data_IF_524823354734
#
_entry.id   IF_524823354734
#
_cell.length_a   1.000
_cell.length_b   1.000
_cell.length_c   1.000
_cell.angle_alpha   90.00
_cell.angle_beta   90.00
_cell.angle_gamma   90.00
#
_symmetry.space_group_name_H-M   'P 1'
#
loop_
_entity.id
_entity.type
_entity.pdbx_description
1 polymer ?
#
# COMPACT_ATOMS: atom_id res chain seq x y z
N UNK A 1 37.53 -41.27 -48.70
CA UNK A 1 37.18 -42.85 -48.93
C UNK A 1 35.47 -42.04 -48.46
N UNK A 2 34.44 -41.92 -49.81
CA UNK A 2 33.44 -42.69 -50.41
C UNK A 2 32.70 -43.50 -49.01
N UNK A 3 31.51 -43.98 -49.30
CA UNK A 3 30.44 -43.46 -49.69
C UNK A 3 29.05 -44.13 -49.18
N UNK A 4 27.69 -43.24 -49.01
CA UNK A 4 26.38 -44.12 -49.87
C UNK A 4 26.22 -45.15 -48.55
N UNK A 5 24.96 -45.80 -48.52
CA UNK A 5 23.89 -46.48 -48.64
C UNK A 5 22.90 -46.35 -47.98
N UNK A 6 21.78 -46.06 -48.64
CA UNK A 6 20.23 -46.70 -48.20
C UNK A 6 19.74 -48.45 -48.28
N UNK A 7 19.15 -48.75 -47.63
CA UNK A 7 18.53 -49.54 -48.26
C UNK A 7 17.23 -49.72 -47.31
N UNK A 8 15.90 -50.63 -48.19
CA UNK A 8 14.78 -50.48 -47.30
C UNK A 8 13.99 -52.15 -46.85
N UNK A 9 13.33 -51.87 -46.15
CA UNK A 9 11.84 -52.78 -45.94
C UNK A 9 11.80 -54.14 -46.68
N UNK A 10 11.60 -55.17 -45.57
CA UNK A 10 10.14 -56.17 -46.22
C UNK A 10 9.33 -57.04 -45.38
N UNK A 11 8.23 -56.36 -45.73
CA UNK A 11 6.88 -57.09 -45.51
C UNK A 11 6.50 -58.86 -44.80
N UNK A 12 5.50 -58.66 -44.24
CA UNK A 12 4.69 -59.79 -44.85
C UNK A 12 4.72 -60.84 -44.16
N UNK A 13 2.81 -61.27 -44.01
CA UNK A 13 2.62 -62.56 -43.82
C UNK A 13 1.89 -62.77 -42.17
N UNK A 14 0.29 -63.01 -42.18
CA UNK A 14 -0.37 -63.44 -42.53
C UNK A 14 -0.69 -64.60 -41.26
N UNK A 15 -1.81 -64.89 -40.66
CA UNK A 15 -3.46 -64.51 -40.60
C UNK A 15 -3.92 -65.35 -39.46
N UNK A 16 -4.93 -64.67 -38.35
CA UNK A 16 -6.40 -65.00 -38.22
C UNK A 16 -6.96 -66.00 -37.42
N UNK A 17 -7.55 -66.11 -36.48
CA UNK A 17 -9.27 -66.45 -36.32
C UNK A 17 -9.82 -66.79 -35.35
N UNK A 18 -10.76 -66.12 -34.91
CA UNK A 18 -11.94 -66.70 -34.28
C UNK A 18 -12.11 -66.60 -33.26
N UNK A 19 -13.25 -66.46 -31.83
CA UNK A 19 -14.41 -66.30 -31.87
C UNK A 19 -15.08 -65.41 -30.47
N UNK A 20 -15.73 -64.97 -30.27
CA UNK A 20 -16.86 -64.85 -29.04
C UNK A 20 -17.25 -65.72 -28.10
N UNK A 21 -18.17 -65.40 -27.12
CA UNK A 21 -19.68 -65.60 -26.55
C UNK A 21 -19.52 -64.57 -25.43
N UNK A 22 -20.79 -64.34 -25.54
CA UNK A 22 -21.80 -63.40 -24.43
C UNK A 22 -22.46 -64.34 -23.24
N UNK A 23 -22.82 -63.77 -22.38
CA UNK A 23 -23.94 -63.72 -21.56
C UNK A 23 -24.25 -63.47 -20.45
N UNK A 24 -24.56 -61.71 -19.72
CA UNK A 24 -25.86 -61.92 -18.93
C UNK A 24 -26.07 -62.30 -17.55
N UNK A 25 -26.29 -61.68 -16.22
CA UNK A 25 -27.00 -61.16 -15.27
C UNK A 25 -26.98 -60.47 -13.92
N UNK A 26 -28.34 -59.66 -13.21
CA UNK A 26 -28.17 -58.98 -12.37
C UNK A 26 -28.94 -59.03 -11.39
N UNK A 27 -28.13 -58.55 -10.19
CA UNK A 27 -29.33 -58.55 -8.65
C UNK A 27 -28.44 -59.59 -7.69
N UNK A 28 -27.85 -58.58 -6.78
CA UNK A 28 -28.26 -58.34 -5.19
C UNK A 28 -27.35 -57.69 -4.40
N UNK A 29 -28.15 -56.22 -3.88
CA UNK A 29 -28.05 -55.78 -2.94
C UNK A 29 -27.08 -56.40 -1.72
N UNK A 30 -25.80 -55.46 -1.53
CA UNK A 30 -26.02 -54.93 0.13
C UNK A 30 -24.73 -53.60 -0.12
N UNK A 31 -25.50 -53.01 1.05
CA UNK A 31 -25.04 -51.53 0.65
C UNK A 31 -23.43 -51.08 0.91
N UNK A 32 -22.89 -50.01 0.17
CA UNK A 32 -22.08 -48.74 0.96
C UNK A 32 -22.55 -47.73 0.69
N UNK A 33 -22.61 -46.93 1.86
CA UNK A 33 -23.24 -45.47 1.46
C UNK A 33 -22.15 -44.18 1.21
N UNK A 34 -22.90 -43.45 0.38
CA UNK A 34 -22.50 -42.08 0.06
C UNK A 34 -21.17 -42.09 -0.58
N UNK A 35 -21.11 -41.58 -1.83
CA UNK A 35 -20.54 -40.43 -2.07
C UNK A 35 -21.71 -39.43 -3.19
N UNK A 36 -22.50 -38.54 -2.48
CA UNK A 36 -22.92 -37.33 -3.44
C UNK A 36 -21.81 -36.73 -4.32
N UNK A 37 -21.94 -36.79 -5.22
CA UNK A 37 -21.64 -36.54 -6.18
C UNK A 37 -21.16 -34.68 -6.25
N UNK A 38 -20.15 -34.32 -5.61
CA UNK A 38 -20.10 -32.55 -5.43
C UNK A 38 -20.28 -32.82 -7.23
N UNK A 39 -21.36 -31.69 -7.45
CA UNK A 39 -21.21 -30.24 -8.36
C UNK A 39 -19.87 -30.11 -8.30
N UNK A 40 -18.76 -30.38 -9.53
CA UNK A 40 -17.62 -29.51 -9.20
C UNK A 40 -17.73 -28.46 -9.89
N UNK A 41 -17.68 -27.65 -9.13
CA UNK A 41 -17.51 -26.27 -9.76
C UNK A 41 -16.31 -26.35 -10.17
N UNK A 42 -16.27 -26.01 -11.61
CA UNK A 42 -14.99 -26.05 -12.05
C UNK A 42 -15.03 -24.64 -12.13
N UNK A 43 -14.58 -23.42 -11.24
CA UNK A 43 -13.96 -22.29 -11.57
C UNK A 43 -13.07 -22.42 -12.91
N UNK A 44 -13.67 -21.70 -13.85
CA UNK A 44 -13.11 -21.52 -14.90
C UNK A 44 -12.71 -20.24 -15.07
N UNK A 45 -11.15 -20.04 -14.80
CA UNK A 45 -11.12 -18.51 -15.27
C UNK A 45 -10.28 -18.06 -16.35
N UNK A 46 -10.63 -17.36 -16.85
CA UNK A 46 -10.57 -17.34 -18.55
C UNK A 46 -9.52 -16.17 -18.48
N UNK A 47 -8.58 -16.63 -18.91
CA UNK A 47 -7.18 -15.26 -19.23
C UNK A 47 -7.69 -14.16 -19.66
N UNK A 48 -7.81 -12.63 -19.48
CA UNK A 48 -8.49 -11.37 -19.75
C UNK A 48 -7.30 -10.73 -20.19
N UNK A 49 -6.08 -11.07 -19.90
CA UNK A 49 -4.88 -9.83 -19.61
C UNK A 49 -4.10 -9.68 -21.45
N UNK A 50 -4.92 -10.55 -22.15
CA UNK A 50 -4.66 -9.78 -23.53
C UNK A 50 -5.82 -8.92 -23.91
N UNK A 51 -7.11 -8.26 -23.25
CA UNK A 51 -7.95 -7.51 -23.40
C UNK A 51 -7.98 -6.41 -22.28
N UNK A 52 -6.93 -6.74 -21.30
CA UNK A 52 -7.13 -5.10 -19.96
C UNK A 52 -5.84 -4.39 -20.12
N UNK A 53 -5.16 -4.83 -21.00
CA UNK A 53 -3.99 -3.67 -21.52
C UNK A 53 -3.56 -3.53 -20.20
N UNK A 54 -3.25 -4.50 -18.89
CA UNK A 54 -2.12 -4.11 -17.83
C UNK A 54 -1.61 -5.59 -18.40
N UNK A 55 0.19 -5.43 -18.49
CA UNK A 55 1.05 -5.92 -18.33
C UNK A 55 1.54 -6.06 -17.19
N UNK A 56 1.74 -6.90 -16.42
CA UNK A 56 2.91 -7.18 -15.54
C UNK A 56 3.84 -8.24 -15.79
N UNK A 57 4.53 -7.70 -16.23
CA UNK A 57 6.01 -8.11 -16.51
C UNK A 57 7.30 -8.39 -15.53
N UNK A 58 7.16 -8.52 -14.71
CA UNK A 58 8.41 -8.95 -13.66
C UNK A 58 9.53 -9.56 -14.13
N UNK A 59 10.72 -8.56 -15.29
CA UNK A 59 11.96 -9.41 -15.87
C UNK A 59 12.65 -8.22 -15.30
N UNK A 60 13.71 -8.66 -14.02
CA UNK A 60 14.92 -8.34 -13.67
C UNK A 60 16.39 -8.94 -13.98
N UNK A 61 16.69 -9.32 -14.57
CA UNK A 61 18.07 -9.65 -14.68
C UNK A 61 18.63 -7.77 -14.54
N UNK A 62 19.14 -7.72 -13.18
CA UNK A 62 19.34 -5.87 -12.60
C UNK A 62 19.55 -5.32 -14.09
N UNK A 63 19.03 -3.95 -14.19
CA UNK A 63 19.35 -3.46 -15.16
C UNK A 63 20.01 -2.35 -14.00
N UNK A 64 21.63 -1.80 -15.04
CA UNK A 64 23.08 -0.76 -14.19
C UNK A 64 21.82 0.63 -13.99
N UNK A 65 20.99 1.11 -13.26
CA UNK A 65 20.91 2.02 -12.44
C UNK A 65 21.09 2.16 -10.82
N UNK A 66 21.65 1.11 -10.75
CA UNK A 66 22.05 0.93 -9.03
C UNK A 66 23.77 0.61 -9.35
N UNK A 67 24.70 1.16 -9.58
CA UNK A 67 25.70 1.14 -9.37
C UNK A 67 25.72 2.35 -8.27
N UNK A 68 25.98 2.30 -7.01
CA UNK A 68 27.32 2.30 -5.91
C UNK A 68 26.31 1.95 -4.79
N UNK A 69 27.42 0.77 -4.19
CA UNK A 69 26.89 0.35 -2.53
C UNK A 69 27.36 1.81 -1.35
N UNK A 70 28.21 1.32 -0.61
CA UNK A 70 27.95 1.74 0.85
C UNK A 70 28.99 2.80 0.91
N UNK A 71 29.14 3.44 0.04
CA UNK A 71 29.83 5.16 -0.29
C UNK A 71 29.18 5.74 -0.88
N UNK A 72 28.08 6.68 0.19
CA UNK A 72 27.29 7.40 -0.78
C UNK A 72 28.22 8.94 -1.33
N UNK A 73 28.10 8.22 -2.67
CA UNK A 73 28.51 9.07 -3.58
C UNK A 73 27.06 9.77 -4.49
N UNK A 74 26.47 10.49 -3.95
CA UNK A 74 25.20 10.72 -4.58
C UNK A 74 24.97 11.06 -6.13
N UNK A 75 23.70 10.06 -6.78
CA UNK A 75 23.65 10.16 -8.18
C UNK A 75 22.46 10.49 -8.28
N UNK A 76 21.36 11.38 -7.58
CA UNK A 76 20.53 11.54 -7.57
C UNK A 76 20.66 13.07 -8.47
N UNK A 77 20.42 13.36 -10.03
CA UNK A 77 20.68 14.59 -11.10
C UNK A 77 22.57 14.13 -11.11
N UNK A 78 23.05 14.59 -11.78
CA UNK A 78 24.86 14.87 -12.28
C UNK A 78 24.85 16.89 -11.65
N UNK A 79 23.65 17.17 -10.65
CA UNK A 79 23.95 18.31 -10.35
C UNK A 79 24.58 18.60 -8.91
N UNK A 80 25.59 19.44 -8.82
CA UNK A 80 26.25 20.17 -7.85
C UNK A 80 25.44 20.71 -6.75
N UNK A 81 24.95 19.42 -5.35
CA UNK A 81 24.19 20.31 -4.90
C UNK A 81 25.15 20.93 -3.27
N UNK A 82 25.17 22.00 -3.31
CA UNK A 82 25.68 22.41 -2.14
C UNK A 82 25.73 23.69 -1.54
N UNK A 83 25.57 23.42 -0.27
CA UNK A 83 24.92 24.55 0.68
C UNK A 83 26.17 25.89 0.57
N UNK A 84 25.37 27.10 0.54
CA UNK A 84 26.33 28.14 0.13
C UNK A 84 25.59 29.24 1.11
N UNK A 85 26.56 30.08 1.72
CA UNK A 85 26.51 31.39 2.36
C UNK A 85 26.37 32.40 1.41
N UNK A 86 25.09 33.01 1.40
CA UNK A 86 25.36 34.66 1.12
C UNK A 86 24.57 35.56 1.85
N UNK A 87 25.30 37.06 1.91
CA UNK A 87 24.87 37.72 3.03
C UNK A 87 24.24 37.07 4.39
N UNK A 88 24.86 36.81 5.60
CA UNK A 88 24.38 35.72 6.24
C UNK A 88 23.20 34.94 6.31
N UNK A 89 22.76 34.46 5.46
CA UNK A 89 21.99 33.61 4.95
C UNK A 89 22.28 32.59 4.35
N UNK A 90 21.81 31.11 4.75
CA UNK A 90 21.95 29.68 3.84
C UNK A 90 21.15 29.79 2.72
N UNK A 91 21.56 29.19 1.60
CA UNK A 91 20.99 28.73 0.82
C UNK A 91 21.75 27.26 -0.17
N UNK A 92 20.72 27.00 -1.04
CA UNK A 92 21.16 26.01 -1.45
C UNK A 92 21.61 26.05 -3.30
N UNK A 93 22.10 25.74 -3.55
CA UNK A 93 22.84 26.02 -4.91
C UNK A 93 22.42 24.33 -5.64
N UNK A 94 21.83 24.58 -6.91
CA UNK A 94 21.66 23.87 -8.13
C UNK A 94 21.89 24.03 -9.16
N UNK A 95 22.53 23.68 -10.47
CA UNK A 95 22.50 24.32 -11.48
C UNK A 95 22.77 25.72 -11.64
N UNK A 96 23.69 26.02 -10.77
CA UNK A 96 23.86 27.29 -10.66
C UNK A 96 23.28 28.96 -9.82
N UNK A 97 21.71 28.15 -9.87
CA UNK A 97 20.56 28.43 -8.69
C UNK A 97 20.54 28.84 -7.67
N UNK A 98 20.75 29.46 -7.06
CA UNK A 98 20.86 29.84 -5.29
C UNK A 98 19.39 29.46 -4.89
N UNK A 99 18.38 28.76 -4.07
CA UNK A 99 17.45 28.46 -3.46
C UNK A 99 17.01 28.47 -2.11
N UNK A 100 16.10 29.12 -1.67
CA UNK A 100 15.77 29.27 -0.63
C UNK A 100 15.83 27.78 0.30
N UNK A 101 15.41 27.37 1.46
CA UNK A 101 15.39 25.79 2.03
C UNK A 101 13.87 25.35 1.12
N UNK A 102 12.81 26.35 1.28
CA UNK A 102 11.24 25.80 0.56
C UNK A 102 11.54 25.80 -0.84
N UNK A 103 12.19 26.37 -1.92
CA UNK A 103 12.61 26.05 -3.36
C UNK A 103 12.96 24.77 -3.47
N UNK A 104 14.14 24.40 -2.64
CA UNK A 104 14.90 23.41 -2.54
C UNK A 104 14.23 22.46 -2.35
N UNK A 105 13.23 22.07 -1.06
CA UNK A 105 12.71 21.38 -0.69
C UNK A 105 11.65 21.17 -1.96
N UNK A 106 10.58 21.91 -2.68
CA UNK A 106 9.76 21.62 -3.49
C UNK A 106 10.33 20.91 -4.84
N UNK A 107 11.41 21.42 -5.15
CA UNK A 107 12.04 21.11 -6.39
C UNK A 107 12.85 19.77 -6.12
N UNK A 108 13.32 19.70 -4.94
CA UNK A 108 14.59 18.23 -4.77
C UNK A 108 14.29 17.22 -3.78
N UNK A 109 12.77 17.49 -3.16
CA UNK A 109 12.58 16.66 -2.03
C UNK A 109 10.80 16.10 -2.01
N UNK A 110 10.19 16.80 -2.10
CA UNK A 110 8.36 17.07 -2.51
C UNK A 110 8.52 16.09 -3.39
N UNK A 111 8.93 16.49 -4.94
CA UNK A 111 8.54 16.39 -5.93
C UNK A 111 9.46 14.39 -6.22
N UNK A 112 9.92 13.66 -5.54
CA UNK A 112 11.00 12.84 -5.93
C UNK A 112 9.87 11.85 -5.54
N UNK A 113 8.77 12.25 -4.32
CA UNK A 113 7.73 10.79 -3.64
C UNK A 113 6.61 10.79 -4.67
N UNK A 114 6.21 9.51 -5.06
CA UNK A 114 5.56 9.24 -6.07
C UNK A 114 4.34 9.31 -5.07
N UNK A 115 2.82 9.73 -6.33
CA UNK A 115 1.77 9.70 -5.27
C UNK A 115 0.71 8.46 -5.68
N UNK A 116 0.08 8.27 -4.75
CA UNK A 116 -0.58 6.83 -4.10
C UNK A 116 -1.38 6.53 -5.57
N UNK A 117 -2.62 5.83 -5.73
CA UNK A 117 -3.86 5.10 -6.11
C UNK A 117 -4.68 4.63 -5.46
N UNK A 118 -5.98 4.54 -5.43
CA UNK A 118 -7.20 3.59 -4.81
C UNK A 118 -8.03 2.49 -6.12
N UNK A 119 -8.28 1.90 -5.83
CA UNK A 119 -9.53 1.04 -6.16
C UNK A 119 -10.71 1.06 -5.52
N UNK A 120 -11.68 1.48 -6.46
CA UNK A 120 -12.82 1.43 -5.35
C UNK A 120 -13.95 1.65 -6.44
N UNK A 121 -15.51 1.20 -5.95
CA UNK A 121 -16.76 0.72 -6.60
C UNK A 121 -17.19 2.03 -6.11
N UNK A 122 -17.07 3.68 -6.95
CA UNK A 122 -17.95 5.03 -6.25
C UNK A 122 -19.22 4.90 -6.47
N UNK A 123 -19.60 4.66 -7.76
CA UNK A 123 -20.98 4.83 -8.20
C UNK A 123 -22.50 3.13 -7.43
N UNK A 124 -21.55 2.50 -7.22
CA UNK A 124 -21.92 1.31 -6.68
C UNK A 124 -22.60 0.37 -7.79
N UNK A 125 -21.86 0.47 -8.94
CA UNK A 125 -22.51 -0.76 -10.29
C UNK A 125 -21.78 -1.68 -10.00
N UNK A 126 -21.07 -2.17 -9.01
CA UNK A 126 -20.62 -3.67 -9.00
C UNK A 126 -19.01 -4.02 -9.67
N UNK A 127 -18.80 -2.67 -10.52
CA UNK A 127 -16.91 -2.99 -10.89
C UNK A 127 -16.38 -1.56 -10.04
N UNK A 128 -15.18 -2.05 -10.80
CA UNK A 128 -13.73 -1.15 -9.78
C UNK A 128 -12.97 0.13 -10.36
N UNK A 129 -13.67 0.94 -9.75
CA UNK A 129 -13.04 2.24 -10.61
C UNK A 129 -11.61 2.32 -9.59
N UNK A 130 -10.85 3.73 -10.76
CA UNK A 130 -9.92 4.24 -10.44
C UNK A 130 -9.60 5.28 -9.97
N UNK A 131 -8.82 5.53 -9.29
CA UNK A 131 -8.54 6.90 -8.34
C UNK A 131 -6.93 7.19 -8.47
N UNK A 132 -6.64 8.49 -9.37
CA UNK A 132 -4.98 8.66 -9.12
C UNK A 132 -4.48 10.06 -8.64
N UNK A 133 -3.79 10.07 -7.76
CA UNK A 133 -3.34 11.35 -7.05
C UNK A 133 -2.43 11.77 -8.02
N UNK A 134 -2.06 13.15 -8.01
CA UNK A 134 -0.60 13.74 -8.48
C UNK A 134 -0.49 14.24 -7.43
N UNK A 135 0.73 14.75 -7.61
CA UNK A 135 1.70 15.39 -7.07
C UNK A 135 2.57 16.77 -7.65
N UNK A 136 2.43 16.75 -8.84
CA UNK A 136 3.25 17.44 -9.58
C UNK A 136 2.55 18.44 -10.82
N UNK A 137 2.42 19.45 -11.40
CA UNK A 137 1.91 20.42 -12.64
C UNK A 137 1.58 21.46 -12.03
N UNK A 138 0.67 22.72 -13.48
CA UNK A 138 0.09 23.50 -13.15
C UNK A 138 -1.31 23.44 -12.08
N UNK A 139 -1.68 24.54 -11.95
CA UNK A 139 -2.89 24.43 -11.02
C UNK A 139 -4.25 23.46 -11.70
N UNK A 140 -4.13 23.71 -12.90
CA UNK A 140 -4.68 22.54 -13.94
C UNK A 140 -4.85 21.30 -13.50
N UNK A 141 -3.63 20.36 -13.26
CA UNK A 141 -3.27 19.08 -12.79
C UNK A 141 -3.70 18.54 -11.46
N UNK A 142 -5.09 17.89 -11.63
CA UNK A 142 -5.53 17.19 -10.64
C UNK A 142 -5.44 15.76 -10.72
N UNK A 143 -5.84 15.67 -9.25
CA UNK A 143 -5.89 14.20 -9.21
C UNK A 143 -6.77 13.58 -10.07
N UNK A 144 -7.04 12.56 -10.57
CA UNK A 144 -7.55 12.14 -11.43
C UNK A 144 -8.60 10.68 -10.89
N UNK A 145 -10.28 10.59 -11.21
CA UNK A 145 -11.06 9.58 -11.52
C UNK A 145 -11.42 8.98 -12.38
N UNK A 146 -11.34 7.76 -12.39
CA UNK A 146 -11.71 6.78 -13.86
C UNK A 146 -12.68 6.00 -13.34
N UNK A 147 -13.99 6.24 -14.32
CA UNK A 147 -14.76 5.52 -14.05
C UNK A 147 -14.39 4.04 -14.73
N UNK A 148 -15.11 2.88 -14.48
CA UNK A 148 -14.60 2.04 -15.30
C UNK A 148 -16.19 1.67 -16.11
N UNK A 149 -15.96 0.77 -17.29
CA UNK A 149 -17.44 0.78 -18.06
C UNK A 149 -17.65 -0.41 -18.33
N UNK A 150 -17.60 -1.43 -17.27
CA UNK A 150 -17.83 -3.02 -16.38
C UNK A 150 -17.12 -3.90 -17.78
N UNK A 151 -16.69 -3.37 -18.98
CA UNK A 151 -15.67 -3.95 -19.97
C UNK A 151 -14.35 -4.08 -20.04
N UNK A 152 -13.73 -3.25 -18.93
CA UNK A 152 -11.92 -3.04 -18.65
C UNK A 152 -11.45 -2.14 -19.07
N UNK A 153 -12.45 -0.71 -20.10
CA UNK A 153 -12.17 0.69 -20.53
C UNK A 153 -12.72 1.39 -19.38
N UNK A 154 -11.71 2.74 -19.03
CA UNK A 154 -12.30 3.63 -18.41
C UNK A 154 -12.31 4.41 -19.51
N UNK A 155 -12.86 5.81 -18.51
CA UNK A 155 -13.43 6.80 -18.61
C UNK A 155 -12.96 8.33 -17.73
N UNK A 156 -12.29 9.57 -18.16
CA UNK A 156 -12.25 9.95 -16.74
C UNK A 156 -13.40 10.62 -16.38
N UNK A 157 -13.56 10.98 -15.48
CA UNK A 157 -15.04 11.72 -14.58
C UNK A 157 -14.38 13.18 -14.90
N UNK A 158 -15.07 14.06 -15.28
CA UNK A 158 -14.59 15.37 -14.92
C UNK A 158 -15.69 16.30 -14.14
N UNK A 159 -15.40 17.09 -13.18
CA UNK A 159 -15.86 17.92 -12.10
C UNK A 159 -16.55 17.05 -11.26
N UNK A 160 -16.17 15.79 -10.56
CA UNK A 160 -16.47 14.74 -9.39
C UNK A 160 -16.45 15.47 -8.82
N UNK A 161 -15.58 16.64 -8.02
CA UNK A 161 -15.33 17.32 -6.91
C UNK A 161 -15.06 16.44 -6.24
N UNK A 162 -13.55 15.66 -6.67
CA UNK A 162 -12.24 14.61 -6.05
C UNK A 162 -11.01 15.43 -6.64
N UNK A 163 -11.82 16.56 -7.54
CA UNK A 163 -10.02 17.15 -8.18
C UNK A 163 -9.10 17.86 -6.69
N UNK A 164 -8.17 17.42 -6.96
CA UNK A 164 -6.84 18.51 -5.98
C UNK A 164 -5.96 18.44 -7.08
N UNK A 165 -5.27 20.12 -6.61
CA UNK A 165 -4.31 20.03 -7.64
C UNK A 165 -3.44 20.47 -6.47
N UNK A 166 -3.10 20.01 -5.47
CA UNK A 166 -2.13 19.77 -4.45
C UNK A 166 -0.87 18.91 -4.70
N UNK A 167 0.25 19.28 -3.90
CA UNK A 167 0.95 17.71 -3.68
C UNK A 167 1.07 16.34 -3.16
N UNK A 168 0.32 15.76 -3.88
CA UNK A 168 -0.41 14.79 -3.40
C UNK A 168 0.36 13.48 -3.10
N UNK A 169 0.27 12.96 -1.68
CA UNK A 169 0.99 11.74 -1.47
C UNK A 169 0.40 10.20 -1.57
N UNK A 170 -0.69 10.48 -0.82
CA UNK A 170 -1.29 8.54 -0.84
C UNK A 170 -3.13 9.30 -0.57
N UNK A 171 -3.83 8.05 -1.10
CA UNK A 171 -5.12 7.99 -0.98
C UNK A 171 -5.75 7.18 -0.08
N UNK A 172 -6.54 7.14 0.80
CA UNK A 172 -6.95 5.53 1.42
C UNK A 172 -8.94 5.80 0.99
N UNK A 173 -9.13 4.69 0.95
CA UNK A 173 -11.21 4.56 0.77
C UNK A 173 -11.61 3.95 2.05
N UNK A 174 -12.71 4.60 2.15
CA UNK A 174 -13.39 4.18 3.34
C UNK A 174 -14.46 4.88 3.26
N UNK A 175 -15.95 3.95 3.43
CA UNK A 175 -17.38 4.55 3.98
C UNK A 175 -16.99 5.18 5.35
N UNK A 176 -16.76 6.37 6.41
CA UNK A 176 -16.46 6.82 7.29
C UNK A 176 -17.61 7.19 8.14
N UNK A 177 -18.85 7.23 7.17
CA UNK A 177 -19.94 7.95 7.46
C UNK A 177 -21.44 7.28 7.95
N UNK A 178 -21.18 5.74 7.66
CA UNK A 178 -22.03 4.51 7.30
C UNK A 178 -22.88 4.97 6.54
N UNK A 179 -22.48 5.56 4.98
CA UNK A 179 -23.76 5.67 4.51
C UNK A 179 -24.38 5.10 2.85
N UNK A 180 -23.05 4.03 3.10
CA UNK A 180 -22.58 3.14 1.69
C UNK A 180 -22.34 2.74 0.88
N UNK A 181 -21.51 4.51 0.82
CA UNK A 181 -21.09 5.30 -0.33
C UNK A 181 -19.52 5.02 0.40
N UNK A 182 -18.23 4.57 -0.16
CA UNK A 182 -16.94 4.87 -0.24
C UNK A 182 -16.46 6.31 -0.97
N UNK A 183 -16.26 6.57 0.93
CA UNK A 183 -15.40 8.19 0.55
C UNK A 183 -14.30 8.19 0.25
N UNK A 184 -13.26 9.42 0.37
CA UNK A 184 -11.89 9.52 -0.19
C UNK A 184 -11.25 10.37 1.04
N UNK A 185 -10.04 10.14 1.40
CA UNK A 185 -8.98 10.68 2.24
C UNK A 185 -7.94 10.75 1.19
N UNK A 186 -7.31 11.97 0.79
CA UNK A 186 -5.99 12.05 -0.16
C UNK A 186 -5.32 13.16 1.09
N UNK A 187 -3.95 12.49 1.53
CA UNK A 187 -2.87 12.97 2.30
C UNK A 187 -1.82 13.78 1.01
N UNK A 188 -1.27 15.05 0.99
CA UNK A 188 -0.78 16.07 0.63
C UNK A 188 0.53 16.46 1.30
N UNK A 189 1.80 17.35 0.89
CA UNK A 189 2.28 17.94 1.68
C UNK A 189 1.64 19.56 1.86
N UNK A 190 1.37 20.16 2.79
CA UNK A 190 0.77 21.17 3.13
C UNK A 190 -0.81 20.77 3.67
N UNK A 191 -1.44 19.95 3.78
CA UNK A 191 -2.52 19.78 4.01
C UNK A 191 -3.12 18.23 4.23
N UNK A 192 -4.30 17.49 4.38
CA UNK A 192 -4.73 16.28 3.95
C UNK A 192 -6.29 16.86 3.44
N UNK A 193 -6.93 16.02 2.73
CA UNK A 193 -8.43 16.50 2.35
C UNK A 193 -9.51 15.38 2.54
N UNK A 194 -10.73 15.45 3.40
CA UNK A 194 -11.71 14.40 2.91
C UNK A 194 -12.81 14.94 2.22
N UNK A 195 -13.06 13.57 1.33
CA UNK A 195 -14.03 14.04 0.28
C UNK A 195 -14.87 13.29 0.70
N UNK A 196 -16.34 13.59 0.73
CA UNK A 196 -17.62 12.54 0.86
C UNK A 196 -17.92 12.56 0.13
N UNK A 197 -18.29 11.42 -1.06
CA UNK A 197 -19.12 10.80 -1.95
C UNK A 197 -20.78 11.14 -1.54
N UNK A 198 -21.68 11.65 -2.72
CA UNK A 198 -22.80 12.07 -2.58
C UNK A 198 -23.50 11.24 -2.85
N UNK A 199 -23.07 9.79 -3.47
CA UNK A 199 -24.25 9.12 -4.02
C UNK A 199 -24.64 9.57 -5.13
N UNK A 200 -24.50 10.60 -5.86
CA UNK A 200 -24.43 10.93 -7.09
C UNK A 200 -23.75 10.95 -8.17
N UNK A 201 -22.40 9.72 -8.06
CA UNK A 201 -21.41 9.90 -8.60
C UNK A 201 -20.86 11.35 -8.45
N UNK A 202 -20.84 11.99 -7.34
CA UNK A 202 -19.88 13.27 -7.37
C UNK A 202 -19.50 13.03 -5.76
N UNK A 203 -18.19 14.24 -4.92
CA UNK A 203 -17.96 14.42 -3.87
C UNK A 203 -18.13 15.37 -3.66
N UNK A 204 -17.84 15.98 -2.26
CA UNK A 204 -17.69 17.31 -1.38
C UNK A 204 -16.80 17.09 -0.70
N UNK A 205 -15.64 18.16 -0.75
CA UNK A 205 -14.58 18.08 0.20
C UNK A 205 -15.11 18.87 1.18
N UNK A 206 -15.04 17.80 2.43
CA UNK A 206 -15.74 18.07 3.89
C UNK A 206 -14.81 17.97 4.98
N UNK A 207 -13.28 18.85 4.72
CA UNK A 207 -11.90 18.76 5.42
C UNK A 207 -12.19 19.61 6.87
N UNK A 208 -13.32 21.09 6.04
CA UNK A 208 -13.28 21.82 7.72
C UNK A 208 -14.06 21.43 8.69
N UNK A 209 -15.00 20.85 7.56
CA UNK A 209 -16.24 20.58 8.86
C UNK A 209 -15.95 18.88 9.42
N UNK A 210 -15.15 18.21 9.10
CA UNK A 210 -14.80 17.01 9.53
C UNK A 210 -13.94 17.09 10.74
N UNK A 211 -12.86 18.54 10.30
CA UNK A 211 -11.45 18.39 11.10
C UNK A 211 -11.79 19.76 11.57
N UNK A 212 -12.59 20.32 12.49
CA UNK A 212 -13.14 21.46 13.14
C UNK A 212 -12.16 22.10 14.13
N UNK A 213 -11.67 21.40 14.64
CA UNK A 213 -9.89 21.67 15.44
C UNK A 213 -8.80 22.28 14.30
N UNK A 214 -9.19 22.27 13.06
CA UNK A 214 -8.09 22.20 11.63
C UNK A 214 -7.02 21.46 11.75
N UNK A 215 -6.85 21.60 10.52
CA UNK A 215 -5.21 20.92 9.70
C UNK A 215 -4.19 21.15 10.02
N UNK A 216 -3.44 20.55 10.30
CA UNK A 216 -1.89 20.67 10.04
C UNK A 216 -1.39 21.11 8.77
N UNK A 217 -0.49 21.97 8.77
CA UNK A 217 0.66 21.97 7.34
C UNK A 217 1.81 21.31 7.52
N UNK A 218 1.55 20.43 6.90
CA UNK A 218 2.39 19.28 7.13
C UNK A 218 2.83 18.46 5.98
N UNK A 219 4.02 17.52 6.00
CA UNK A 219 4.20 17.02 4.88
C UNK A 219 3.69 15.14 5.62
N UNK A 220 2.34 14.82 4.90
CA UNK A 220 1.76 13.67 5.53
C UNK A 220 2.54 12.63 4.34
N UNK A 221 2.41 11.28 4.76
CA UNK A 221 2.28 10.17 4.37
C UNK A 221 1.53 9.40 3.87
N UNK A 222 1.33 8.07 4.14
CA UNK A 222 -0.17 7.54 4.07
C UNK A 222 -1.45 8.02 5.27
N UNK A 223 -2.14 7.00 4.84
CA UNK A 223 -3.17 6.97 5.59
C UNK A 223 -3.51 5.40 5.87
N UNK A 224 -4.68 5.08 6.97
CA UNK A 224 -5.28 3.86 7.50
C UNK A 224 -6.61 4.40 8.05
N UNK A 225 -7.78 3.34 7.47
CA UNK A 225 -9.26 3.13 8.57
C UNK A 225 -9.11 2.44 9.21
N UNK A 226 -9.29 2.26 10.41
CA UNK A 226 -9.65 1.20 10.99
C UNK A 226 -10.44 1.81 12.50
N UNK A 227 -11.27 0.79 12.90
CA UNK A 227 -12.40 0.69 13.73
C UNK A 227 -11.37 0.07 15.12
N UNK A 228 -10.44 1.43 15.95
CA UNK A 228 -9.52 0.53 16.58
C UNK A 228 -10.29 0.67 18.22
N UNK A 229 -11.36 1.06 18.64
CA UNK A 229 -12.01 1.18 19.87
C UNK A 229 -13.50 0.33 19.67
N UNK A 230 -13.40 0.17 18.18
CA UNK A 230 -15.06 -1.02 18.29
C UNK A 230 -16.53 -0.66 18.86
N UNK A 231 -16.09 1.06 18.02
CA UNK A 231 -17.74 1.10 18.15
C UNK A 231 -18.87 1.47 17.37
N UNK A 232 -17.91 0.67 16.02
CA UNK A 232 -18.89 0.49 14.69
C UNK A 232 -18.37 1.93 13.61
N UNK A 233 -17.67 3.28 13.96
CA UNK A 233 -17.58 4.16 13.72
C UNK A 233 -15.86 4.06 13.12
N UNK A 234 -15.45 4.08 11.27
CA UNK A 234 -14.23 3.94 11.23
C UNK A 234 -13.19 4.95 11.77
N UNK A 235 -12.48 5.09 12.28
CA UNK A 235 -11.12 5.66 12.67
C UNK A 235 -10.18 6.10 11.77
N UNK A 236 -9.28 6.94 11.87
CA UNK A 236 -8.39 8.02 10.93
C UNK A 236 -6.96 7.66 11.73
N UNK A 237 -6.03 6.76 11.39
CA UNK A 237 -4.12 7.18 11.53
C UNK A 237 -3.85 7.31 10.34
N UNK A 238 -2.81 8.94 10.74
CA UNK A 238 -2.78 9.95 9.35
C UNK A 238 -0.74 9.68 10.05
N UNK A 239 -0.14 9.44 8.77
CA UNK A 239 1.19 9.17 9.24
C UNK A 239 2.36 11.05 8.75
N UNK A 240 2.89 11.52 9.48
CA UNK A 240 3.78 12.60 9.43
C UNK A 240 5.10 11.91 8.77
N UNK A 241 5.90 12.49 7.92
CA UNK A 241 7.08 11.88 6.83
C UNK A 241 8.20 12.99 7.69
N UNK A 242 7.86 13.80 6.95
CA UNK A 242 9.78 14.76 6.90
C UNK A 242 9.16 16.30 8.15
N UNK A 243 9.93 16.45 8.67
CA UNK A 243 9.66 17.98 9.39
C UNK A 243 11.21 18.63 9.05
N UNK A 244 10.90 19.47 8.33
CA UNK A 244 12.19 20.15 7.54
C UNK A 244 12.94 21.36 8.88
N UNK A 245 12.20 21.96 9.77
CA UNK A 245 12.99 22.39 10.88
C UNK A 245 13.56 21.18 11.78
N UNK A 246 13.61 20.39 11.69
CA UNK A 246 14.39 19.27 12.26
C UNK A 246 15.60 18.59 11.34
N UNK A 247 16.24 19.70 10.61
CA UNK A 247 17.41 19.64 9.41
C UNK A 247 19.19 19.48 10.48
N UNK A 248 20.02 18.86 10.11
CA UNK A 248 20.92 19.24 10.76
C UNK A 248 21.85 20.53 9.84
N UNK A 249 22.20 21.32 10.87
CA UNK A 249 23.39 22.27 10.73
C UNK A 249 24.41 22.35 9.90
N UNK A 250 24.61 23.48 8.85
CA UNK A 250 25.76 23.46 8.63
C UNK A 250 26.01 22.22 7.80
N UNK A 251 25.14 21.52 6.78
CA UNK A 251 25.02 20.45 5.75
C UNK A 251 24.47 20.49 4.71
N UNK A 252 25.34 20.11 3.43
CA UNK A 252 24.46 19.53 2.24
C UNK A 252 23.56 18.63 2.22
N UNK A 253 22.24 19.01 2.33
CA UNK A 253 20.94 17.94 2.06
C UNK A 253 20.80 18.03 0.95
N UNK A 254 20.37 16.13 0.58
CA UNK A 254 20.23 15.40 -0.80
C UNK A 254 19.11 14.73 -0.45
N UNK A 255 18.72 14.29 1.13
CA UNK A 255 17.24 13.74 0.93
C UNK A 255 16.46 13.47 1.91
N UNK A 256 14.76 13.20 1.52
CA UNK A 256 14.63 13.64 3.12
C UNK A 256 14.78 12.79 4.45
N UNK A 257 15.47 11.62 4.16
CA UNK A 257 16.32 11.32 5.71
C UNK A 257 17.07 11.59 6.45
N UNK A 258 17.79 13.21 5.73
CA UNK A 258 18.62 14.24 6.07
C UNK A 258 17.98 14.82 7.66
N UNK A 259 16.67 14.67 7.47
CA UNK A 259 15.70 15.08 8.16
C UNK A 259 15.16 14.64 9.31
N UNK A 260 14.74 15.28 10.58
CA UNK A 260 13.67 14.32 11.32
C UNK A 260 12.48 14.47 11.62
N UNK A 261 11.38 13.72 11.65
CA UNK A 261 10.37 12.68 11.16
C UNK A 261 9.23 13.63 12.32
N UNK A 262 7.49 13.65 11.14
CA UNK A 262 6.53 14.42 12.17
C UNK A 262 5.99 13.32 12.76
N UNK A 263 5.21 13.59 13.45
CA UNK A 263 4.45 12.84 14.36
C UNK A 263 3.40 12.38 13.69
N UNK A 264 2.90 11.01 13.69
CA UNK A 264 1.73 10.59 13.19
C UNK A 264 0.40 10.84 14.15
N UNK A 265 -0.94 11.33 13.88
CA UNK A 265 -1.98 11.35 14.22
C UNK A 265 -3.18 10.23 14.20
N UNK A 266 -3.51 10.07 15.16
CA UNK A 266 -5.12 9.08 15.12
C UNK A 266 -6.35 10.22 15.38
N UNK A 267 -6.90 9.88 14.69
CA UNK A 267 -8.53 10.86 14.89
C UNK A 267 -9.06 9.93 14.85
N UNK A 268 -10.42 9.74 16.28
CA UNK A 268 -11.80 9.26 16.64
C UNK A 268 -12.79 9.79 15.97
N UNK A 269 -13.21 9.04 15.29
CA UNK A 269 -14.39 9.01 14.80
C UNK A 269 -15.66 9.82 15.72
N UNK A 270 -16.67 10.83 15.82
CA UNK A 270 -17.65 11.19 16.66
C UNK A 270 -18.79 10.49 16.53
N UNK A 271 -19.07 9.97 15.49
CA UNK A 271 -19.97 9.24 14.94
C UNK A 271 -20.97 10.06 14.28
N UNK A 272 -20.56 11.63 14.21
CA UNK A 272 -21.10 12.80 13.52
C UNK A 272 -21.17 13.54 11.92
N UNK A 273 -19.94 12.28 11.76
CA UNK A 273 -19.10 12.88 10.32
C UNK A 273 -17.64 13.60 10.76
N UNK A 274 -17.27 14.68 12.04
CA UNK A 274 -16.25 14.71 12.50
C UNK A 274 -15.18 14.19 13.22
N UNK A 275 -14.32 15.04 13.60
CA UNK A 275 -12.65 13.76 14.10
C UNK A 275 -12.39 14.41 15.43
N UNK A 276 -11.60 14.22 16.32
CA UNK A 276 -11.07 14.78 17.14
C UNK A 276 -9.68 13.82 17.37
N UNK A 277 -8.93 14.66 17.36
CA UNK A 277 -7.76 14.41 17.67
C UNK A 277 -7.48 13.26 18.79
N UNK A 278 -6.88 12.20 19.07
CA UNK A 278 -7.20 11.72 20.66
C UNK A 278 -5.34 11.00 20.77
N UNK A 279 -4.47 10.90 19.89
CA UNK A 279 -3.06 10.68 19.75
C UNK A 279 -2.35 11.01 20.85
N UNK A 280 -2.58 11.66 21.88
CA UNK A 280 -1.91 12.28 23.33
C UNK A 280 -2.30 10.86 24.02
N UNK A 281 -4.03 10.58 24.10
CA UNK A 281 -4.12 9.87 24.90
C UNK A 281 -4.03 7.90 24.52
N UNK A 282 -3.32 7.37 23.58
CA UNK A 282 -2.70 6.60 23.10
C UNK A 282 -1.75 5.76 23.93
N UNK A 283 -1.42 6.91 24.51
CA UNK A 283 -0.02 6.37 25.57
C UNK A 283 1.17 6.11 24.72
N UNK A 284 1.50 5.75 23.12
CA UNK A 284 2.24 5.64 22.54
C UNK A 284 2.53 6.13 21.02
N UNK A 285 2.04 7.90 20.64
CA UNK A 285 2.12 8.04 19.61
C UNK A 285 3.53 9.04 20.31
N UNK A 286 4.08 9.24 21.33
CA UNK A 286 5.01 10.28 21.93
C UNK A 286 6.74 9.17 21.28
N UNK A 287 6.67 8.61 20.38
CA UNK A 287 7.43 8.00 19.83
C UNK A 287 7.44 8.33 18.47
N UNK A 288 6.57 8.54 18.21
CA UNK A 288 6.13 8.69 16.48
C UNK A 288 6.41 9.83 15.46
N UNK A 289 7.66 10.29 15.58
CA UNK A 289 8.33 11.26 14.86
C UNK A 289 9.69 10.66 14.19
N UNK A 290 8.78 9.80 13.77
CA UNK A 290 9.43 8.68 12.65
C UNK A 290 9.27 9.11 11.67
N UNK A 291 10.36 9.36 10.71
CA UNK A 291 9.22 9.91 8.88
C UNK A 291 8.41 8.13 8.43
N UNK A 292 7.01 8.72 8.78
CA UNK A 292 6.29 7.34 8.27
C UNK A 292 6.13 8.06 6.71
N UNK A 293 5.89 6.55 6.36
CA UNK A 293 5.27 6.60 4.88
C UNK A 293 3.80 5.90 4.66
N UNK A 294 3.99 4.71 5.17
CA UNK A 294 2.44 4.26 5.20
C UNK A 294 1.79 3.58 6.19
N UNK A 295 0.81 3.13 6.53
CA UNK A 295 0.04 2.54 7.54
C UNK A 295 -0.63 1.23 7.44
N UNK A 296 -0.94 0.33 8.46
CA UNK A 296 -2.30 -0.44 8.11
C UNK A 296 -2.69 -0.66 9.37
N UNK A 297 -3.87 -0.79 9.73
CA UNK A 297 -4.91 -1.46 10.51
C UNK A 297 -5.37 -3.16 10.38
N UNK A 298 -4.91 -3.96 11.17
CA UNK A 298 -5.30 -5.48 11.14
C UNK A 298 -5.34 -5.95 12.26
N UNK A 299 -6.31 -6.77 12.36
CA UNK A 299 -6.16 -7.59 13.84
C UNK A 299 -4.92 -8.75 13.99
N UNK A 300 -3.92 -8.30 14.11
CA UNK A 300 -2.89 -9.66 13.56
C UNK A 300 -2.51 -10.58 14.87
N UNK A 301 -3.41 -10.41 16.47
CA UNK A 301 -3.24 -11.26 16.98
C UNK A 301 -4.55 -11.90 16.94
N UNK A 302 -5.67 -11.92 16.17
CA UNK A 302 -6.93 -12.34 16.31
C UNK A 302 -7.77 -12.08 17.63
N UNK A 303 -7.31 -11.11 18.46
CA UNK A 303 -8.41 -10.83 19.46
C UNK A 303 -9.49 -9.81 19.14
N UNK A 304 -9.73 -9.46 18.38
CA UNK A 304 -10.82 -8.43 17.81
C UNK A 304 -10.40 -7.11 17.72
N UNK A 305 -9.30 -6.77 18.19
CA UNK A 305 -8.84 -5.58 18.46
C UNK A 305 -7.94 -5.47 17.15
N UNK A 306 -8.02 -3.98 16.61
CA UNK A 306 -7.49 -3.41 14.96
C UNK A 306 -5.84 -3.01 15.81
N UNK A 307 -4.91 -4.26 15.31
CA UNK A 307 -3.29 -3.37 15.86
C UNK A 307 -2.89 -2.54 14.74
N UNK A 308 -1.82 -1.88 14.50
CA UNK A 308 -1.06 -1.27 13.95
C UNK A 308 0.92 -1.25 13.56
N UNK A 309 0.51 -1.49 12.14
CA UNK A 309 1.72 -1.87 11.33
C UNK A 309 1.92 -0.65 10.63
N UNK A 310 3.14 0.35 10.80
CA UNK A 310 3.58 1.80 10.75
C UNK A 310 4.72 1.63 9.54
N UNK A 311 5.16 1.77 8.27
CA UNK A 311 6.40 1.93 7.77
C UNK A 311 7.55 3.25 7.90
N UNK A 312 7.99 3.15 8.26
CA UNK A 312 9.27 4.59 8.35
C UNK A 312 10.31 4.35 7.12
N UNK A 313 10.73 5.52 7.03
CA UNK A 313 11.96 5.52 5.94
C UNK A 313 13.33 5.72 6.85
N UNK A 314 13.65 5.00 7.06
CA UNK A 314 15.00 4.89 7.67
C UNK A 314 15.04 5.21 9.09
N UNK A 315 13.93 4.95 9.65
CA UNK A 315 13.72 4.49 10.93
C UNK A 315 12.80 3.38 11.19
N UNK A 316 12.91 2.85 12.57
CA UNK A 316 12.63 1.63 12.71
C UNK A 316 11.22 1.49 12.26
N UNK A 317 10.45 0.76 11.84
CA UNK A 317 9.25 0.31 11.54
C UNK A 317 8.71 0.45 13.12
N UNK A 318 7.71 0.80 13.18
CA UNK A 318 6.03 0.67 14.29
C UNK A 318 5.36 -0.50 13.95
N UNK A 319 5.54 -1.31 15.65
CA UNK A 319 3.97 -2.41 15.55
C UNK A 319 3.57 -2.19 16.66
N UNK A 320 2.58 -2.10 16.76
CA UNK A 320 1.60 -1.50 18.15
C UNK A 320 0.21 -2.43 18.22
N UNK A 321 0.40 -3.22 19.12
CA UNK A 321 -0.51 -3.98 19.73
C UNK A 321 -2.06 -3.23 20.39
N UNK A 322 -3.09 -3.06 19.99
CA UNK A 322 -4.31 -2.88 20.62
C UNK A 322 -4.28 -3.05 21.99
N UNK A 323 -4.56 -2.69 23.15
CA UNK A 323 -5.08 -2.95 24.54
C UNK A 323 -6.58 -3.05 24.65
N UNK A 324 -7.87 -2.83 23.77
CA UNK A 324 -9.11 -2.42 23.81
C UNK A 324 -9.56 -1.52 24.68
N UNK A 325 -8.72 -0.60 25.09
CA UNK A 325 -8.82 0.46 26.54
C UNK A 325 -8.58 1.84 25.40
N UNK A 326 -8.44 1.99 24.17
CA UNK A 326 -7.84 3.16 23.33
C UNK A 326 -6.57 3.62 23.62
N UNK A 327 -5.63 2.20 24.75
CA UNK A 327 -4.50 2.65 23.99
C UNK A 327 -3.74 1.69 23.38
N UNK A 328 -2.19 1.70 23.07
CA UNK A 328 -1.91 0.91 22.12
C UNK A 328 -0.08 0.71 23.22
N UNK A 329 0.32 -0.80 22.96
CA UNK A 329 1.83 -1.35 23.21
C UNK A 329 2.64 -1.24 21.65
N UNK A 330 3.95 -0.62 21.93
CA UNK A 330 4.70 -1.33 21.00
C UNK A 330 5.16 -2.86 21.22
N UNK A 331 5.10 -3.35 20.12
CA UNK A 331 5.96 -4.89 20.02
C UNK A 331 6.86 -4.62 19.16
N UNK A 332 8.07 -5.41 20.40
CA UNK A 332 9.26 -5.24 19.72
C UNK A 332 10.06 -6.97 20.33
N UNK A 333 9.26 -7.91 19.19
CA UNK A 333 9.56 -9.08 19.41
C UNK A 333 10.85 -9.34 18.12
N UNK A 334 11.35 -10.39 18.38
CA UNK A 334 12.18 -10.46 17.40
C UNK A 334 11.60 -10.74 15.99
N UNK A 335 10.89 -10.12 15.48
CA UNK A 335 9.75 -10.32 14.31
C UNK A 335 10.75 -9.70 12.85
N UNK A 336 11.92 -9.51 13.10
CA UNK A 336 12.73 -8.75 12.42
C UNK A 336 11.47 -7.78 11.30
N UNK A 337 10.69 -6.91 12.29
CA UNK A 337 9.85 -6.40 11.15
C UNK A 337 10.30 -4.82 11.63
N UNK A 338 11.09 -3.78 12.74
CA UNK A 338 11.48 -3.47 13.39
C UNK A 338 12.96 -3.05 12.29
N UNK A 339 12.67 -2.99 10.94
CA UNK A 339 13.88 -2.84 10.07
C UNK A 339 14.33 -1.21 9.73
N UNK A 340 15.35 -0.91 9.77
CA UNK A 340 15.58 0.61 9.38
C UNK A 340 16.35 0.71 7.93
N UNK A 341 15.50 -0.25 7.43
CA UNK A 341 15.44 0.55 5.45
C UNK A 341 14.55 0.98 5.58
N UNK A 342 14.54 2.10 4.58
CA UNK A 342 13.87 3.12 3.84
C UNK A 342 12.40 2.24 3.18
N UNK A 343 11.47 2.49 4.44
CA UNK A 343 9.70 0.79 4.42
C UNK A 343 9.31 2.23 3.58
N UNK A 344 8.18 1.64 2.35
CA UNK A 344 7.53 2.51 1.17
C UNK A 344 6.59 2.59 1.60
N UNK A 345 6.56 1.11 0.95
CA UNK A 345 4.83 0.50 0.71
C UNK A 345 4.57 -0.54 1.53
N UNK A 346 3.19 -0.83 1.93
CA UNK A 346 2.53 -2.37 2.18
C UNK A 346 1.90 -2.93 1.85
N UNK A 347 1.56 -4.45 1.82
CA UNK A 347 0.38 -5.04 1.69
C UNK A 347 -0.02 -6.06 2.57
N UNK A 348 -1.08 -6.66 2.70
CA UNK A 348 -1.41 -7.80 3.73
C UNK A 348 -2.06 -8.84 2.43
N UNK A 349 -1.86 -10.27 3.37
CA UNK A 349 -2.32 -10.79 2.67
C UNK A 349 -2.46 -12.47 3.15
N UNK A 350 -2.84 -13.73 2.86
CA UNK A 350 -3.05 -15.11 3.18
C UNK A 350 -2.24 -15.78 2.16
N UNK A 351 -0.41 -14.99 2.34
CA UNK A 351 0.51 -15.56 1.34
C UNK A 351 0.59 -17.00 1.37
N UNK A 352 0.83 -17.65 2.26
CA UNK A 352 0.85 -19.00 2.46
C UNK A 352 -0.06 -20.05 2.40
N UNK A 353 -1.38 -19.81 2.90
CA UNK A 353 -2.61 -20.09 2.65
C UNK A 353 -2.67 -21.02 4.46
N UNK A 354 -2.23 -20.37 5.00
CA UNK A 354 -2.19 -21.04 6.53
C UNK A 354 -3.05 -20.06 7.18
N UNK A 355 -4.34 -19.50 6.70
CA UNK A 355 -5.19 -19.06 7.97
C UNK A 355 -4.86 -17.58 8.55
N UNK A 356 -3.39 -17.18 8.78
CA UNK A 356 -2.82 -15.89 9.19
C UNK A 356 -3.06 -14.90 8.10
N UNK A 357 -2.95 -13.52 8.45
CA UNK A 357 -2.72 -12.30 7.74
C UNK A 357 -1.01 -12.18 7.66
N UNK A 358 -0.31 -12.54 6.82
CA UNK A 358 0.70 -12.26 6.34
C UNK A 358 1.32 -10.81 6.10
N UNK A 359 2.39 -10.02 6.13
CA UNK A 359 2.54 -8.66 5.74
C UNK A 359 4.00 -8.70 4.99
N UNK A 360 3.61 -7.81 4.05
CA UNK A 360 4.85 -7.05 2.91
C UNK A 360 4.81 -5.73 3.10
N UNK A 361 6.24 -5.84 3.05
CA UNK A 361 6.62 -3.69 3.05
C UNK A 361 7.88 -4.38 1.97
N UNK A 362 7.92 -3.00 1.38
CA UNK A 362 8.97 -2.78 0.48
C UNK A 362 9.79 -1.69 0.63
N UNK A 363 10.96 -1.57 0.50
CA UNK A 363 12.22 -1.02 1.21
C UNK A 363 12.40 -0.21 -0.36
N UNK A 364 13.43 1.41 0.13
CA UNK A 364 13.88 1.71 -1.17
C UNK A 364 15.09 1.29 -2.06
N UNK A 365 15.10 1.77 -3.22
CA UNK A 365 15.87 1.23 -4.13
C UNK A 365 17.57 0.41 -3.40
N UNK A 366 17.26 -0.52 -4.23
CA UNK A 366 18.37 -1.46 -3.19
C UNK A 366 18.93 -1.62 -1.90
N UNK A 367 17.32 -1.69 -1.05
CA UNK A 367 17.30 -2.57 -0.03
C UNK A 367 15.89 -4.04 -0.20
N UNK A 368 16.00 -4.63 0.59
CA UNK A 368 15.48 -5.55 0.74
C UNK A 368 14.31 -5.76 1.02
N UNK A 369 13.24 -6.06 0.03
CA UNK A 369 11.89 -6.06 0.29
C UNK A 369 11.52 -7.48 1.52
N UNK A 370 10.78 -6.88 2.26
CA UNK A 370 10.57 -7.99 3.11
C UNK A 370 9.24 -8.49 3.08
N UNK A 371 8.89 -9.79 2.96
CA UNK A 371 8.03 -10.43 3.24
C UNK A 371 7.72 -11.26 4.84
N UNK A 372 6.82 -11.34 5.62
CA UNK A 372 6.77 -11.57 7.19
C UNK A 372 5.81 -12.12 6.75
N UNK A 373 5.72 -13.71 7.06
CA UNK A 373 4.28 -14.74 7.49
C UNK A 373 4.47 -14.68 9.04
N UNK A 374 3.28 -14.48 9.37
CA UNK A 374 2.42 -14.25 10.76
C UNK A 374 2.79 -16.12 11.13
N UNK A 375 3.40 -16.07 12.44
CA UNK A 375 3.87 -17.66 12.89
C UNK A 375 3.19 -17.51 14.11
N UNK A 376 2.80 -16.60 15.26
CA UNK A 376 2.42 -16.80 16.52
C UNK A 376 1.01 -15.55 16.22
N UNK A 377 -0.19 -15.69 16.67
CA UNK A 377 -0.92 -15.09 16.86
C UNK A 377 -1.63 -15.62 18.07
N UNK A 378 -1.16 -16.07 18.60
CA UNK A 378 -1.24 -16.55 20.28
C UNK A 378 -0.84 -15.44 21.52
N UNK A 379 0.15 -14.64 20.96
CA UNK A 379 1.14 -13.72 21.69
C UNK A 379 -0.09 -12.57 22.11
N UNK A 380 -0.53 -12.69 23.58
CA UNK A 380 -1.43 -11.47 24.24
C UNK A 380 -0.91 -10.43 24.31
N UNK A 381 -1.61 -9.26 24.66
CA UNK A 381 -1.64 -8.09 24.79
C UNK A 381 -1.16 -7.59 26.14
N UNK A 382 -0.68 -8.93 27.39
CA UNK A 382 -0.06 -8.94 28.49
C UNK A 382 1.25 -9.07 28.57
N UNK A 383 1.83 -8.89 27.16
CA UNK A 383 3.49 -8.34 26.76
C UNK A 383 4.27 -9.94 27.38
N UNK A 384 3.33 -11.00 27.40
CA UNK A 384 4.48 -12.18 27.52
C UNK A 384 4.31 -12.71 26.06
N UNK A 385 5.71 -12.68 25.36
CA UNK A 385 6.15 -13.78 23.67
C UNK A 385 6.00 -14.93 24.72
N UNK A 386 5.22 -15.82 23.30
CA UNK A 386 4.46 -17.58 23.79
C UNK A 386 5.44 -17.85 22.61
N UNK A 387 5.23 -17.56 21.51
CA UNK A 387 6.33 -18.60 20.50
C UNK A 387 7.45 -17.62 19.62
N UNK A 388 8.10 -16.68 20.03
CA UNK A 388 8.91 -16.00 19.59
C UNK A 388 10.42 -16.54 19.58
#
# INVERSE_FOLDING_TARGET
MKSTGQYHMVEERIVLHYVYIFFTAVMLSLGTTDIQGQAVSTISLQDRSATAGIDFVHYAPRPRWCEIGPTVVGSATNEGLSLVFEEEKEYWKSNGRLMTLDEFANVHLIKMNGSGGAWFDYDRDGDWDLYLVNCQGDANVTNALYENLGNGKFIRVENSGAEDDGEGMAVAVADYNNDGYPDLLVTNYGNFKLFQNKGDKTFSDVSKTAFPEGIKDWWYGGSAWGDYDNDGDLDLYITGYVDFSRRPRYSSLRFPMDFGGLPNTLFRNNGDGTFSDVTASTGVLDDASRKSMQVVFNDFNEDRLPDLFVTNDTDANGFYLNRGNGTFKPFSGPSGLSTTDGSMGIALGDFNKDGLTDLIYTNFAAEVNTLATLVDNKSSNDGQLRNA
#
